data_IF_266339645770
#
_entry.id   IF_266339645770
#
_cell.length_a   1.000
_cell.length_b   1.000
_cell.length_c   1.000
_cell.angle_alpha   90.00
_cell.angle_beta   90.00
_cell.angle_gamma   90.00
#
_symmetry.space_group_name_H-M   'P 1'
#
loop_
_entity.id
_entity.type
_entity.pdbx_description
1 polymer ?
#
# COMPACT_ATOMS: atom_id res chain seq x y z
N UNK A 1 -36.22 12.25 -3.09
CA UNK A 1 -36.04 12.61 -1.32
C UNK A 1 -35.81 11.50 -1.10
N UNK A 2 -36.82 9.68 -0.72
CA UNK A 2 -36.57 9.06 -0.18
C UNK A 2 -35.50 8.27 -0.23
N UNK A 3 -34.65 7.91 -0.75
CA UNK A 3 -33.81 6.81 -1.09
C UNK A 3 -32.02 7.85 -0.44
N UNK A 4 -32.03 8.77 -0.22
CA UNK A 4 -30.68 9.30 0.43
C UNK A 4 -31.07 9.23 1.87
N UNK A 5 -31.42 9.02 2.51
CA UNK A 5 -32.26 9.06 4.10
C UNK A 5 -31.83 7.67 4.31
N UNK A 6 -32.44 6.51 3.37
CA UNK A 6 -32.53 5.19 3.48
C UNK A 6 -31.09 4.72 3.68
N UNK A 7 -30.24 4.80 2.27
CA UNK A 7 -28.80 4.80 2.40
C UNK A 7 -28.11 5.57 3.62
N UNK A 8 -28.26 6.55 4.01
CA UNK A 8 -27.27 6.92 4.96
C UNK A 8 -27.32 6.12 6.18
N UNK A 9 -28.74 5.67 6.25
CA UNK A 9 -28.97 5.21 7.67
C UNK A 9 -28.23 3.39 7.62
N UNK A 10 -28.50 2.92 6.52
CA UNK A 10 -27.89 1.44 6.31
C UNK A 10 -26.60 2.06 6.00
N UNK A 11 -25.69 2.88 5.49
CA UNK A 11 -24.36 3.04 5.93
C UNK A 11 -24.02 2.89 7.59
N UNK A 12 -24.54 3.98 7.98
CA UNK A 12 -24.22 3.73 9.76
C UNK A 12 -24.27 2.48 10.43
N UNK A 13 -25.45 2.01 10.10
CA UNK A 13 -25.97 0.43 10.54
C UNK A 13 -24.36 -0.26 10.26
N UNK A 14 -24.03 -0.31 9.15
CA UNK A 14 -22.64 -1.14 8.93
C UNK A 14 -21.62 -0.60 9.17
N UNK A 15 -21.47 0.56 9.46
CA UNK A 15 -20.33 1.18 9.90
C UNK A 15 -20.45 1.04 11.61
N UNK A 16 -21.26 0.74 12.13
CA UNK A 16 -21.50 0.65 13.63
C UNK A 16 -21.92 -1.23 13.80
N UNK A 17 -21.66 -1.99 12.93
CA UNK A 17 -21.63 -2.95 13.12
C UNK A 17 -20.59 -3.76 13.24
N UNK A 18 -19.49 -2.90 11.95
CA UNK A 18 -18.20 -3.11 11.85
C UNK A 18 -17.00 -2.65 13.12
N UNK A 19 -17.60 -1.64 13.50
CA UNK A 19 -16.92 -1.05 14.79
C UNK A 19 -17.45 -2.54 16.05
N UNK A 20 -18.46 -2.98 16.04
CA UNK A 20 -18.74 -3.81 17.02
C UNK A 20 -17.18 -4.91 16.75
N UNK A 21 -17.46 -5.21 15.77
CA UNK A 21 -16.64 -6.76 15.37
C UNK A 21 -15.45 -6.73 16.10
N UNK A 22 -14.41 -5.63 15.46
CA UNK A 22 -13.54 -5.29 16.00
C UNK A 22 -13.12 -4.37 16.86
N UNK A 23 -14.14 -4.16 17.97
CA UNK A 23 -13.76 -3.21 19.49
C UNK A 23 -14.43 -4.55 20.13
N UNK A 24 -14.42 -5.55 19.35
CA UNK A 24 -14.80 -7.27 20.67
C UNK A 24 -13.71 -7.63 21.36
N UNK A 25 -13.94 -7.65 22.92
CA UNK A 25 -13.33 -7.62 24.46
C UNK A 25 -12.72 -6.55 24.65
N UNK A 26 -12.41 -5.33 23.68
CA UNK A 26 -12.16 -3.93 24.52
C UNK A 26 -13.31 -3.17 25.84
N UNK A 27 -12.79 -2.51 26.20
CA UNK A 27 -13.91 -1.63 27.38
C UNK A 27 -15.02 -1.46 26.32
N UNK A 28 -15.88 -0.70 27.37
CA UNK A 28 -16.85 0.29 26.76
C UNK A 28 -16.38 1.61 26.47
N UNK A 29 -15.74 2.21 26.97
CA UNK A 29 -15.53 3.55 26.33
C UNK A 29 -14.53 3.51 25.20
N UNK A 30 -13.56 2.21 25.31
CA UNK A 30 -12.62 2.47 24.01
C UNK A 30 -13.83 1.93 23.16
N UNK A 31 -14.38 1.00 23.21
CA UNK A 31 -15.58 0.91 22.20
C UNK A 31 -16.33 1.68 21.17
N UNK A 32 -16.95 3.09 22.80
CA UNK A 32 -17.31 4.17 21.57
C UNK A 32 -16.46 4.45 21.25
N UNK A 33 -15.23 5.01 21.70
CA UNK A 33 -14.16 6.12 21.05
C UNK A 33 -13.89 5.11 19.16
N UNK A 34 -13.92 4.13 19.65
CA UNK A 34 -13.70 3.62 18.13
C UNK A 34 -14.76 3.99 17.31
N UNK A 35 -15.88 3.73 17.37
CA UNK A 35 -17.49 4.30 16.33
C UNK A 35 -17.53 5.41 16.46
N UNK A 36 -17.20 6.54 17.70
CA UNK A 36 -16.75 7.91 17.24
C UNK A 36 -16.67 8.21 16.22
N UNK A 37 -14.77 7.55 16.39
CA UNK A 37 -13.61 8.34 15.49
C UNK A 37 -13.99 7.83 13.85
N UNK A 38 -14.83 6.17 13.98
CA UNK A 38 -14.86 5.61 12.46
C UNK A 38 -15.87 6.15 11.66
N UNK A 39 -17.28 6.59 12.38
CA UNK A 39 -18.35 7.14 11.93
C UNK A 39 -17.99 8.85 11.60
N UNK A 40 -17.00 9.32 12.42
CA UNK A 40 -16.74 10.82 12.26
C UNK A 40 -16.15 10.87 11.17
N UNK A 41 -14.47 9.78 11.06
CA UNK A 41 -13.97 9.96 9.78
C UNK A 41 -15.09 9.47 8.53
N UNK A 42 -15.83 8.98 8.21
CA UNK A 42 -16.45 8.22 7.39
C UNK A 42 -17.42 9.64 6.83
N UNK A 43 -18.25 10.34 8.07
CA UNK A 43 -19.11 11.33 7.47
C UNK A 43 -18.71 12.70 7.42
N UNK A 44 -17.11 12.93 7.85
CA UNK A 44 -16.64 14.04 7.77
C UNK A 44 -15.34 14.58 6.57
N UNK A 45 -15.51 12.95 6.18
CA UNK A 45 -13.52 13.01 5.12
C UNK A 45 -12.58 13.57 5.93
N UNK A 46 -12.31 13.49 7.38
CA UNK A 46 -11.54 14.36 7.82
C UNK A 46 -10.82 13.42 9.04
N UNK A 47 -9.75 13.45 8.99
CA UNK A 47 -9.41 12.47 10.15
C UNK A 47 -8.64 13.69 11.55
N UNK A 48 -8.96 14.52 11.19
CA UNK A 48 -9.09 15.92 12.05
C UNK A 48 -10.20 15.75 13.39
N UNK A 49 -9.43 15.72 14.37
CA UNK A 49 -10.43 15.27 16.10
C UNK A 49 -11.60 16.39 15.89
N UNK A 50 -11.70 17.93 15.53
CA UNK A 50 -12.44 18.71 15.43
C UNK A 50 -13.43 18.31 14.34
N UNK A 51 -13.23 18.08 13.14
CA UNK A 51 -14.08 17.80 12.12
C UNK A 51 -14.75 16.37 12.41
N UNK A 52 -14.45 15.52 13.40
CA UNK A 52 -14.95 14.49 13.36
C UNK A 52 -15.99 14.74 14.67
N UNK A 53 -15.79 15.61 15.41
CA UNK A 53 -16.57 16.08 16.66
C UNK A 53 -17.26 17.09 16.47
N UNK A 54 -17.46 17.58 15.14
CA UNK A 54 -18.70 18.51 14.67
C UNK A 54 -19.19 17.50 14.12
N UNK A 55 -18.87 16.66 13.48
CA UNK A 55 -20.06 15.32 12.53
C UNK A 55 -20.26 14.52 13.22
N UNK A 56 -20.15 14.39 14.92
CA UNK A 56 -20.66 13.83 15.71
C UNK A 56 -22.12 13.93 16.69
N UNK A 57 -22.12 15.53 16.35
CA UNK A 57 -23.50 16.15 16.46
C UNK A 57 -24.15 15.76 18.25
N UNK A 58 -23.68 15.80 19.36
CA UNK A 58 -23.74 15.39 20.46
C UNK A 58 -23.76 16.72 21.24
N UNK A 59 -25.28 16.31 21.59
CA UNK A 59 -25.63 17.38 22.93
C UNK A 59 -25.08 17.93 23.85
N UNK A 60 -23.35 17.81 23.74
CA UNK A 60 -22.87 18.19 24.98
C UNK A 60 -21.99 19.38 23.90
N UNK A 61 -21.22 20.66 25.04
CA UNK A 61 -20.25 21.86 24.51
C UNK A 61 -19.31 21.05 23.65
N UNK A 62 -19.27 21.43 22.64
CA UNK A 62 -17.83 20.31 21.23
C UNK A 62 -16.58 20.29 21.73
N UNK A 63 -16.65 21.68 22.44
CA UNK A 63 -15.34 21.49 23.58
C UNK A 63 -15.16 20.40 24.07
N UNK A 64 -16.21 19.57 25.04
CA UNK A 64 -16.11 18.26 25.79
C UNK A 64 -16.05 17.33 25.04
N UNK A 65 -16.35 17.17 23.54
CA UNK A 65 -16.30 16.00 22.88
C UNK A 65 -14.51 16.30 22.38
N UNK A 66 -14.67 16.89 21.80
CA UNK A 66 -12.85 17.28 21.45
C UNK A 66 -11.86 16.59 22.56
N UNK A 67 -12.18 16.93 23.92
CA UNK A 67 -11.76 16.67 25.05
C UNK A 67 -11.31 15.12 25.31
N UNK A 68 -12.69 14.73 25.30
CA UNK A 68 -13.16 13.23 25.47
C UNK A 68 -12.44 12.48 24.36
N UNK A 69 -12.00 12.64 23.11
CA UNK A 69 -11.83 11.97 22.02
C UNK A 69 -9.98 11.97 21.84
N UNK A 70 -9.62 13.11 22.14
CA UNK A 70 -8.19 13.09 22.66
C UNK A 70 -7.34 12.78 23.84
N UNK A 71 -8.68 12.73 24.69
CA UNK A 71 -7.79 12.04 25.80
C UNK A 71 -8.06 10.47 25.77
N UNK A 72 -9.14 9.96 24.85
CA UNK A 72 -9.52 8.68 24.54
C UNK A 72 -8.37 8.28 23.69
N UNK A 73 -7.91 8.83 22.95
CA UNK A 73 -6.50 8.49 21.85
C UNK A 73 -5.11 8.44 22.34
N UNK A 74 -5.30 9.50 23.15
CA UNK A 74 -3.86 9.45 24.13
C UNK A 74 -3.98 8.15 25.04
N UNK A 75 -5.19 7.61 25.84
CA UNK A 75 -4.84 6.48 26.41
C UNK A 75 -5.50 4.99 25.69
N UNK A 76 -5.03 5.33 24.30
CA UNK A 76 -5.61 3.85 23.15
C UNK A 76 -4.20 3.12 23.37
N UNK A 77 -4.64 1.98 24.10
CA UNK A 77 -3.49 0.84 24.30
C UNK A 77 -3.91 -0.60 23.50
N UNK A 78 -4.95 -0.68 23.02
CA UNK A 78 -5.95 -1.80 22.88
C UNK A 78 -5.46 -2.15 21.21
N UNK A 79 -4.33 -1.51 20.38
CA UNK A 79 -4.26 -1.62 19.09
C UNK A 79 -3.98 -2.74 18.26
N UNK A 80 -3.34 -3.76 19.03
CA UNK A 80 -3.10 -5.37 18.55
C UNK A 80 -4.08 -6.31 18.74
N UNK A 81 -4.93 -5.75 19.61
CA UNK A 81 -6.47 -6.58 19.76
C UNK A 81 -7.74 -6.31 18.90
N UNK A 82 -7.24 -4.62 18.64
CA UNK A 82 -8.58 -4.16 17.64
C UNK A 82 -8.04 -4.88 16.21
N UNK A 83 -6.53 -4.12 15.85
CA UNK A 83 -5.85 -4.98 14.70
C UNK A 83 -6.23 -6.61 14.34
N UNK A 84 -6.22 -7.38 15.14
CA UNK A 84 -6.18 -8.77 15.52
C UNK A 84 -7.91 -9.19 15.04
N UNK A 85 -8.39 -8.42 15.70
CA UNK A 85 -10.23 -8.26 15.39
C UNK A 85 -10.61 -8.01 14.11
N UNK A 86 -9.68 -6.62 13.66
CA UNK A 86 -9.78 -6.45 12.07
C UNK A 86 -9.59 -7.54 11.09
N UNK A 87 -8.70 -8.19 11.32
CA UNK A 87 -7.71 -9.16 10.18
C UNK A 87 -8.78 -10.37 10.35
N UNK A 88 -9.69 -10.87 11.40
CA UNK A 88 -10.85 -11.95 11.81
C UNK A 88 -11.74 -11.47 10.86
N UNK A 89 -12.29 -9.84 10.75
CA UNK A 89 -13.32 -9.46 10.89
C UNK A 89 -13.72 -9.28 9.05
N UNK A 90 -12.62 -9.10 8.19
CA UNK A 90 -12.29 -9.08 7.33
C UNK A 90 -12.41 -10.30 6.19
N UNK A 91 -11.62 -11.57 6.78
CA UNK A 91 -11.52 -12.78 6.67
C UNK A 91 -11.34 -13.39 5.49
N UNK A 92 -11.91 -14.46 4.77
CA UNK A 92 -10.34 -14.89 3.69
C UNK A 92 -11.22 -14.08 2.43
N UNK A 93 -11.15 -12.99 1.81
CA UNK A 93 -11.83 -12.21 0.89
C UNK A 93 -10.75 -12.31 -0.44
N UNK A 94 -9.54 -12.57 -0.45
CA UNK A 94 -8.74 -12.16 -1.33
C UNK A 94 -7.90 -13.57 -2.38
N UNK A 95 -8.98 -14.35 -2.45
CA UNK A 95 -9.05 -15.53 -3.33
C UNK A 95 -7.50 -16.31 -3.42
N UNK A 96 -7.61 -17.34 -4.53
CA UNK A 96 -6.27 -18.65 -4.23
C UNK A 96 -4.97 -17.89 -4.44
N UNK A 97 -5.26 -17.14 -5.96
CA UNK A 97 -4.21 -16.16 -6.03
C UNK A 97 -3.70 -14.81 -5.28
N UNK A 98 -3.74 -14.34 -3.88
CA UNK A 98 -3.53 -13.09 -3.92
C UNK A 98 -2.85 -11.85 -3.71
N UNK A 99 -2.94 -10.54 -4.40
CA UNK A 99 -2.11 -9.74 -4.84
C UNK A 99 -2.15 -9.20 -3.38
N UNK A 100 -0.59 -8.57 -3.17
CA UNK A 100 -0.49 -7.43 -2.39
C UNK A 100 0.16 -6.08 -3.33
N UNK A 101 -0.21 -4.66 -2.57
CA UNK A 101 0.42 -3.62 -3.50
C UNK A 101 1.45 -3.29 -1.57
N UNK A 102 2.29 -3.17 -2.18
CA UNK A 102 3.32 -2.14 -1.27
C UNK A 102 3.56 -0.57 -1.80
N UNK A 103 3.53 0.25 -0.87
CA UNK A 103 4.20 1.59 -1.41
C UNK A 103 4.45 2.48 -0.11
N UNK A 104 5.46 2.97 -0.17
CA UNK A 104 5.96 3.94 0.85
C UNK A 104 5.53 5.63 0.39
N UNK A 105 4.38 6.32 1.70
CA UNK A 105 4.17 7.83 1.32
C UNK A 105 4.62 8.50 2.23
N UNK A 106 4.61 9.80 2.01
CA UNK A 106 5.18 10.57 2.44
C UNK A 106 4.08 12.04 3.29
N UNK A 107 3.98 11.95 4.91
CA UNK A 107 3.05 13.06 5.47
C UNK A 107 3.84 14.09 5.90
N UNK A 108 3.28 15.38 4.74
CA UNK A 108 3.89 16.80 4.94
C UNK A 108 2.79 17.07 6.40
N UNK A 109 3.94 18.13 7.11
CA UNK A 109 3.87 18.59 7.93
C UNK A 109 3.87 19.93 8.67
N UNK A 110 3.70 21.17 7.36
CA UNK A 110 4.33 22.48 7.36
C UNK A 110 4.36 23.18 8.13
N UNK A 111 3.39 23.23 8.98
CA UNK A 111 3.44 23.81 10.19
C UNK A 111 3.60 22.77 11.83
N UNK A 112 4.15 22.01 11.46
CA UNK A 112 4.21 21.48 12.89
C UNK A 112 5.47 20.98 13.37
N UNK A 113 5.69 22.74 14.24
CA UNK A 113 7.48 22.78 14.44
C UNK A 113 7.63 22.39 16.00
N UNK A 114 6.88 21.38 16.52
CA UNK A 114 6.95 21.06 17.89
C UNK A 114 6.83 19.62 17.55
N UNK A 115 6.62 19.02 16.76
CA UNK A 115 6.58 17.63 16.53
C UNK A 115 7.85 16.50 16.74
N UNK A 116 8.02 15.32 17.75
CA UNK A 116 9.04 14.82 17.65
C UNK A 116 9.33 14.30 16.35
N UNK A 117 10.86 14.35 16.35
CA UNK A 117 11.96 13.47 15.00
C UNK A 117 11.00 13.73 14.03
N UNK A 118 10.55 15.08 13.40
CA UNK A 118 10.65 15.42 12.09
C UNK A 118 11.19 15.43 11.12
N UNK A 119 11.23 14.82 10.02
CA UNK A 119 11.94 14.15 9.21
C UNK A 119 11.95 15.11 8.01
N UNK A 120 12.38 15.16 7.11
CA UNK A 120 12.51 16.00 5.60
C UNK A 120 12.02 14.77 4.66
N UNK A 121 10.77 15.72 4.34
CA UNK A 121 9.78 14.61 3.31
C UNK A 121 9.92 15.67 1.62
N UNK A 122 9.43 14.89 0.91
CA UNK A 122 8.81 15.22 -0.01
C UNK A 122 7.34 15.77 -0.38
N UNK A 123 7.07 16.80 -0.50
CA UNK A 123 5.67 17.07 -0.45
C UNK A 123 4.80 17.05 -1.74
N UNK A 124 4.39 15.34 -1.74
CA UNK A 124 3.92 15.14 -3.29
C UNK A 124 2.81 15.64 -3.93
N UNK A 125 2.22 16.93 -2.84
CA UNK A 125 0.79 17.75 -3.48
C UNK A 125 1.54 18.91 -4.02
N UNK A 126 2.83 19.15 -3.69
CA UNK A 126 3.01 20.42 -4.37
C UNK A 126 3.62 20.07 -6.26
N UNK A 127 3.55 20.95 -6.87
CA UNK A 127 4.26 20.68 -8.03
C UNK A 127 5.93 20.44 -8.52
N UNK A 128 6.07 21.43 -7.40
CA UNK A 128 7.89 21.84 -7.35
C UNK A 128 8.72 20.31 -6.45
N UNK A 129 7.72 19.32 -5.89
CA UNK A 129 8.26 18.39 -5.15
C UNK A 129 9.07 18.87 -3.75
N UNK A 130 8.35 19.86 -3.61
CA UNK A 130 9.22 20.96 -2.47
C UNK A 130 9.72 19.76 -1.08
N UNK A 131 10.35 20.04 -0.45
CA UNK A 131 11.06 19.28 0.74
C UNK A 131 10.42 20.42 1.45
N UNK A 132 9.90 19.38 2.92
CA UNK A 132 9.16 19.68 3.74
C UNK A 132 9.87 19.09 4.81
N UNK A 133 8.94 19.48 6.03
CA UNK A 133 9.01 18.49 7.53
C UNK A 133 7.80 17.87 7.37
N UNK A 134 7.94 16.11 7.95
CA UNK A 134 6.91 15.48 8.07
C UNK A 134 7.22 14.24 8.56
N UNK A 135 6.44 13.19 7.80
CA UNK A 135 6.87 11.87 8.57
C UNK A 135 6.84 10.81 6.62
N UNK A 136 7.62 9.41 7.22
CA UNK A 136 7.42 8.84 6.34
C UNK A 136 6.15 7.54 6.68
N UNK A 137 5.58 7.09 5.93
CA UNK A 137 4.50 5.98 5.81
C UNK A 137 4.80 4.78 4.71
N UNK A 138 5.04 3.57 5.47
CA UNK A 138 5.35 2.38 4.99
C UNK A 138 4.01 1.81 5.05
N UNK A 139 3.31 1.64 3.83
CA UNK A 139 2.34 0.78 3.34
C UNK A 139 1.79 -0.71 2.93
N UNK A 140 1.08 -1.38 3.43
CA UNK A 140 0.44 -2.43 2.63
C UNK A 140 -0.74 -3.03 2.43
N UNK A 141 -1.68 -3.03 1.06
CA UNK A 141 -2.80 -3.75 0.88
C UNK A 141 -2.75 -5.13 0.43
N UNK A 142 -3.73 -5.64 0.48
CA UNK A 142 -4.17 -6.57 -0.35
C UNK A 142 -5.40 -7.01 -1.29
N UNK A 143 -5.69 -6.62 -2.65
CA UNK A 143 -6.71 -6.86 -3.52
C UNK A 143 -7.53 -7.89 -2.97
N UNK A 144 -8.99 -7.85 -2.88
CA UNK A 144 -10.13 -8.45 -2.67
C UNK A 144 -10.11 -9.23 -4.19
N UNK A 145 -10.79 -10.25 -4.34
CA UNK A 145 -10.67 -11.57 -5.23
C UNK A 145 -11.45 -10.91 -6.23
N UNK A 146 -12.62 -10.46 -6.21
CA UNK A 146 -13.62 -10.04 -7.23
C UNK A 146 -13.72 -8.59 -7.70
N UNK A 147 -13.47 -7.66 -6.92
CA UNK A 147 -13.70 -6.12 -7.51
C UNK A 147 -12.52 -5.86 -6.33
N UNK A 148 -11.29 -6.26 -6.34
CA UNK A 148 -10.03 -5.66 -6.33
C UNK A 148 -9.62 -4.33 -5.83
N UNK A 149 -10.78 -4.57 -4.76
CA UNK A 149 -10.68 -3.62 -3.46
C UNK A 149 -9.17 -3.45 -2.59
N UNK A 150 -8.65 -2.30 -2.29
CA UNK A 150 -7.44 -2.62 -1.85
C UNK A 150 -7.49 -2.68 -0.41
N UNK A 151 -7.27 -3.70 0.57
CA UNK A 151 -7.71 -3.69 2.27
C UNK A 151 -6.25 -3.60 2.65
N UNK A 152 -6.47 -2.48 3.53
CA UNK A 152 -4.80 -2.08 4.28
C UNK A 152 -4.65 -3.35 5.71
N UNK A 153 -3.54 -4.10 5.44
CA UNK A 153 -2.86 -4.87 6.45
C UNK A 153 -1.55 -4.31 6.86
N UNK A 154 -1.29 -3.37 6.51
CA UNK A 154 0.08 -2.86 7.73
C UNK A 154 -0.08 -1.45 7.14
N UNK A 155 -0.03 -0.29 8.11
CA UNK A 155 0.36 0.93 7.95
C UNK A 155 1.13 1.00 8.79
N UNK A 156 1.84 1.68 8.73
CA UNK A 156 3.60 2.52 9.88
C UNK A 156 3.56 3.70 9.41
N UNK A 157 3.67 4.45 10.58
CA UNK A 157 4.18 6.15 10.33
C UNK A 157 5.60 5.92 11.20
N UNK A 158 6.74 6.50 10.39
CA UNK A 158 8.30 6.31 10.56
C UNK A 158 8.97 7.82 10.18
N UNK A 159 10.11 7.85 11.33
CA UNK A 159 10.65 8.87 10.60
C UNK A 159 11.95 8.65 10.89
N UNK A 160 13.41 8.88 9.55
CA UNK A 160 14.93 8.37 9.72
C UNK A 160 15.26 9.09 10.91
N UNK A 161 15.03 10.10 11.73
CA UNK A 161 15.46 10.52 12.72
C UNK A 161 15.30 9.83 13.82
N UNK A 162 14.04 9.10 14.16
CA UNK A 162 13.75 8.53 15.42
C UNK A 162 15.17 7.67 15.71
N UNK A 163 15.18 7.10 16.65
CA UNK A 163 16.30 6.69 17.72
C UNK A 163 16.01 4.98 17.51
N UNK A 164 14.78 4.53 16.96
CA UNK A 164 14.24 3.03 16.65
C UNK A 164 14.59 2.69 15.00
N UNK A 165 15.06 4.02 14.28
CA UNK A 165 15.01 3.85 12.88
C UNK A 165 16.28 2.99 12.52
N UNK A 166 16.42 1.75 11.58
CA UNK A 166 17.44 1.26 11.39
C UNK A 166 17.50 1.39 10.02
N UNK A 167 16.63 1.15 9.29
CA UNK A 167 16.53 1.48 7.62
C UNK A 167 15.20 1.55 6.84
N UNK A 168 14.91 1.99 5.54
CA UNK A 168 13.33 2.07 5.15
C UNK A 168 12.73 0.35 4.83
N UNK A 169 14.00 -0.49 4.80
CA UNK A 169 13.99 -2.08 3.73
C UNK A 169 13.21 -2.91 5.36
N UNK A 170 13.95 -2.25 6.91
CA UNK A 170 13.06 -3.15 7.93
C UNK A 170 11.51 -2.56 7.89
N UNK A 171 11.62 -1.64 7.58
CA UNK A 171 9.52 -1.62 7.75
C UNK A 171 9.21 -2.23 6.47
N UNK A 172 9.89 -2.18 5.29
CA UNK A 172 9.29 -3.24 4.16
C UNK A 172 9.13 -4.38 4.42
N UNK A 173 10.25 -4.66 4.62
CA UNK A 173 10.08 -6.44 5.26
C UNK A 173 8.92 -6.72 6.40
N UNK A 174 8.81 -5.88 7.56
CA UNK A 174 7.91 -6.00 8.30
C UNK A 174 6.76 -5.90 7.71
N UNK A 175 5.76 -5.35 6.67
CA UNK A 175 5.10 -5.30 5.94
C UNK A 175 4.85 -6.24 5.00
N UNK A 176 5.83 -6.99 4.78
CA UNK A 176 5.90 -8.43 4.05
C UNK A 176 5.37 -9.18 4.78
N UNK A 177 5.96 -9.29 6.14
CA UNK A 177 5.73 -10.19 7.26
C UNK A 177 4.00 -10.07 7.43
N UNK A 178 3.89 -8.61 7.59
CA UNK A 178 1.85 -8.91 8.17
C UNK A 178 1.02 -9.09 7.09
N UNK A 179 1.95 -9.17 5.73
CA UNK A 179 0.58 -9.51 4.60
C UNK A 179 1.05 -11.10 4.72
N UNK A 180 2.40 -11.73 4.53
CA UNK A 180 2.70 -13.35 5.13
C UNK A 180 1.61 -13.67 6.41
N UNK A 181 1.64 -12.90 7.24
CA UNK A 181 1.02 -13.73 8.27
C UNK A 181 -0.51 -13.24 8.07
N UNK A 182 -1.03 -12.14 7.66
CA UNK A 182 -2.55 -12.50 7.45
C UNK A 182 -3.22 -13.27 6.01
N UNK A 183 -2.15 -13.66 5.34
CA UNK A 183 -2.73 -14.84 4.15
C UNK A 183 -2.59 -16.03 4.87
N UNK A 184 -1.39 -16.70 5.17
CA UNK A 184 -0.86 -17.88 5.53
C UNK A 184 -0.48 -18.81 4.49
N UNK A 185 -0.29 -18.05 3.23
CA UNK A 185 0.00 -18.87 2.02
C UNK A 185 0.75 -17.69 0.61
N UNK A 186 0.96 -18.59 -0.07
CA UNK A 186 1.88 -17.60 -1.26
C UNK A 186 0.61 -16.45 -1.63
N UNK A 187 1.57 -15.59 -2.23
CA UNK A 187 1.21 -14.52 -2.70
C UNK A 187 1.76 -13.52 -3.54
N UNK A 188 1.49 -13.24 -4.43
CA UNK A 188 2.47 -11.74 -5.35
C UNK A 188 2.37 -10.64 -4.91
N UNK A 189 3.33 -10.10 -4.29
CA UNK A 189 3.93 -8.68 -4.10
C UNK A 189 4.17 -7.59 -5.54
N UNK A 190 3.49 -6.62 -5.40
CA UNK A 190 3.86 -5.82 -6.65
C UNK A 190 4.66 -4.46 -6.11
N UNK A 191 5.65 -4.02 -6.31
CA UNK A 191 6.63 -2.89 -5.45
C UNK A 191 6.87 -1.72 -6.91
N UNK A 192 6.59 -0.65 -6.51
CA UNK A 192 7.37 0.39 -7.32
C UNK A 192 9.05 0.28 -7.42
N UNK A 193 9.32 1.17 -8.07
CA UNK A 193 10.93 1.28 -8.39
C UNK A 193 11.43 1.68 -7.25
N UNK A 194 11.36 2.37 -6.25
CA UNK A 194 11.90 2.60 -4.67
C UNK A 194 12.45 1.33 -4.00
N UNK A 195 11.85 0.19 -4.49
CA UNK A 195 11.67 -1.12 -3.91
C UNK A 195 13.13 -1.73 -4.95
N UNK A 196 13.50 -1.51 -5.85
CA UNK A 196 14.41 -2.34 -6.77
C UNK A 196 16.21 -2.47 -5.55
N UNK A 197 16.31 -3.21 -4.28
CA UNK A 197 16.89 -3.59 -3.82
C UNK A 197 17.17 -5.06 -3.58
N UNK A 198 18.16 -5.40 -3.39
CA UNK A 198 18.66 -6.77 -3.65
C UNK A 198 18.22 -7.39 -1.84
N UNK A 199 18.08 -6.78 -1.38
CA UNK A 199 17.37 -7.50 0.02
C UNK A 199 15.87 -7.66 -0.03
N UNK A 200 14.65 -6.98 -0.61
CA UNK A 200 13.57 -6.70 -0.62
C UNK A 200 13.71 -8.21 -1.53
N UNK A 201 14.34 -8.29 -3.23
CA UNK A 201 14.31 -9.28 -3.87
C UNK A 201 14.62 -10.52 -2.78
N UNK A 202 15.32 -10.82 -1.85
CA UNK A 202 15.62 -11.95 -1.47
C UNK A 202 14.67 -12.40 -0.25
N UNK A 203 14.22 -11.95 0.07
CA UNK A 203 13.13 -11.80 1.11
C UNK A 203 12.07 -12.10 0.82
N UNK A 204 11.49 -11.91 -1.09
CA UNK A 204 10.37 -12.04 -1.56
C UNK A 204 10.65 -13.36 -2.01
N UNK A 205 11.66 -14.00 -1.88
CA UNK A 205 12.07 -15.67 -2.93
C UNK A 205 11.08 -16.70 -2.65
N UNK A 206 10.01 -16.29 -1.05
CA UNK A 206 9.42 -17.79 -0.85
C UNK A 206 7.82 -17.62 -1.44
N UNK A 207 7.84 -16.17 -2.23
CA UNK A 207 6.50 -15.42 -2.77
C UNK A 207 6.86 -15.27 -4.17
N UNK A 208 5.69 -15.27 -4.83
CA UNK A 208 6.03 -14.16 -6.14
C UNK A 208 5.75 -12.57 -5.90
N UNK A 209 6.78 -12.38 -7.26
CA UNK A 209 6.67 -10.79 -6.94
C UNK A 209 7.09 -10.00 -8.19
N UNK A 210 6.66 -8.94 -7.97
CA UNK A 210 6.59 -8.07 -9.64
C UNK A 210 7.08 -6.76 -9.03
N UNK A 211 8.49 -6.50 -9.33
CA UNK A 211 9.23 -4.98 -8.93
C UNK A 211 9.24 -4.50 -10.20
N UNK A 212 8.90 -2.83 -10.18
CA UNK A 212 9.60 -2.07 -11.01
C UNK A 212 10.74 -1.25 -11.10
N UNK A 213 11.68 -1.82 -12.25
CA UNK A 213 13.55 -1.81 -11.74
C UNK A 213 13.81 -0.63 -12.44
N UNK A 214 14.59 0.07 -11.85
CA UNK A 214 15.49 0.75 -12.24
C UNK A 214 16.30 1.08 -13.71
N UNK A 215 16.20 1.92 -14.69
CA UNK A 215 17.21 1.46 -15.72
C UNK A 215 18.37 1.27 -16.05
N UNK A 216 19.12 1.77 -14.63
CA UNK A 216 20.83 1.64 -14.83
C UNK A 216 21.01 0.05 -13.55
N UNK A 217 19.55 -0.56 -13.92
CA UNK A 217 20.11 -2.44 -12.87
C UNK A 217 20.96 -2.66 -13.82
N UNK A 218 21.70 -3.48 -13.41
CA UNK A 218 22.34 -4.46 -13.78
C UNK A 218 22.11 -5.53 -13.93
N UNK A 219 21.91 -6.89 -15.03
CA UNK A 219 21.63 -8.25 -15.30
C UNK A 219 22.86 -9.51 -15.73
N UNK A 220 22.96 -10.35 -15.49
CA UNK A 220 23.52 -11.28 -16.64
C UNK A 220 22.35 -11.88 -17.17
N UNK A 221 22.70 -11.42 -18.89
CA UNK A 221 21.94 -12.20 -19.70
C UNK A 221 22.82 -13.09 -20.33
N UNK A 222 22.63 -14.41 -20.48
CA UNK A 222 23.35 -15.58 -20.66
C UNK A 222 24.76 -15.25 -19.02
N UNK A 223 25.57 -14.52 -19.64
CA UNK A 223 26.83 -14.43 -19.12
C UNK A 223 27.29 -12.82 -19.15
N UNK A 224 27.02 -12.06 -19.70
CA UNK A 224 26.94 -10.62 -19.96
C UNK A 224 26.35 -10.11 -19.31
N UNK A 225 27.36 -9.19 -18.29
CA UNK A 225 26.37 -7.75 -17.69
C UNK A 225 25.86 -6.87 -18.66
N UNK A 226 24.82 -6.52 -18.78
CA UNK A 226 24.24 -5.51 -18.95
C UNK A 226 23.54 -4.21 -18.23
N UNK A 227 22.73 -3.33 -18.19
CA UNK A 227 21.90 -2.39 -17.81
C UNK A 227 20.52 -2.88 -18.42
N UNK A 228 19.44 -3.08 -17.72
CA UNK A 228 18.57 -3.15 -18.40
C UNK A 228 17.58 -2.43 -19.69
N UNK A 229 18.16 -1.12 -19.43
CA UNK A 229 18.20 -0.17 -20.76
C UNK A 229 18.63 -0.52 -22.11
N UNK A 230 19.81 -0.99 -21.86
CA UNK A 230 20.48 -1.38 -22.89
C UNK A 230 20.14 -2.42 -23.52
N UNK A 231 19.29 -3.19 -23.10
CA UNK A 231 18.82 -4.82 -23.33
C UNK A 231 17.11 -4.07 -23.83
N UNK A 232 16.61 -3.35 -23.65
CA UNK A 232 14.82 -3.09 -23.65
C UNK A 232 14.98 -2.24 -25.06
N UNK A 233 16.18 -1.34 -25.70
CA UNK A 233 16.62 -0.71 -26.41
C UNK A 233 16.75 -1.37 -28.11
N UNK A 234 16.88 -2.49 -27.60
CA UNK A 234 17.12 -3.96 -28.89
C UNK A 234 16.01 -4.77 -28.74
N UNK A 235 14.94 -4.68 -27.54
CA UNK A 235 13.28 -5.47 -27.97
C UNK A 235 12.26 -4.64 -28.58
N UNK A 236 11.80 -5.55 -29.80
CA UNK A 236 10.43 -4.82 -29.85
C UNK A 236 9.38 -5.72 -29.15
N UNK A 237 8.40 -5.19 -28.63
CA UNK A 237 7.55 -5.79 -27.99
C UNK A 237 7.66 -6.79 -28.81
N UNK A 238 7.08 -7.95 -28.85
CA UNK A 238 6.37 -8.99 -29.51
C UNK A 238 5.16 -9.63 -29.18
N UNK A 239 4.83 -9.27 -27.99
CA UNK A 239 3.17 -9.31 -27.47
C UNK A 239 2.48 -8.31 -27.23
N UNK A 240 1.66 -8.34 -27.96
CA UNK A 240 0.34 -7.53 -28.36
C UNK A 240 -0.66 -7.32 -27.44
N UNK A 241 -1.08 -6.12 -26.50
CA UNK A 241 -1.86 -6.18 -25.39
C UNK A 241 -2.76 -5.05 -25.69
N UNK A 242 -3.92 -4.78 -25.23
CA UNK A 242 -4.63 -3.74 -24.86
C UNK A 242 -4.65 -3.63 -23.17
N UNK A 243 -4.62 -2.69 -22.61
CA UNK A 243 -5.00 -2.04 -21.30
C UNK A 243 -5.43 -1.04 -20.72
N UNK A 244 -6.54 -1.03 -20.00
CA UNK A 244 -7.68 -0.42 -19.76
C UNK A 244 -7.25 0.05 -18.51
N UNK A 245 -7.55 1.49 -18.24
CA UNK A 245 -7.64 2.44 -17.37
C UNK A 245 -8.16 2.36 -16.83
N UNK A 246 -8.21 3.24 -15.73
CA UNK A 246 -10.15 3.59 -14.42
C UNK A 246 -10.67 5.09 -15.17
N UNK A 247 -10.20 5.42 -16.52
CA UNK A 247 -10.50 7.11 -17.04
C UNK A 247 -11.04 6.42 -18.42
N UNK A 248 -11.70 4.79 -18.94
CA UNK A 248 -12.09 4.22 -19.81
C UNK A 248 -11.02 4.36 -20.93
N UNK A 249 -9.80 4.64 -20.85
CA UNK A 249 -8.89 4.51 -21.69
C UNK A 249 -8.09 3.77 -22.27
N UNK A 250 -8.45 3.06 -23.42
CA UNK A 250 -7.81 1.98 -24.02
C UNK A 250 -6.38 2.19 -24.45
N UNK A 251 -5.42 1.71 -23.96
CA UNK A 251 -3.85 1.85 -24.27
C UNK A 251 -3.20 0.57 -24.69
N UNK A 252 -2.86 0.55 -26.05
CA UNK A 252 -2.07 -0.69 -26.77
C UNK A 252 -0.41 -0.58 -26.63
N UNK A 253 0.17 -2.33 -25.82
CA UNK A 253 1.19 -1.73 -25.42
C UNK A 253 1.79 -2.97 -26.14
N UNK A 254 3.11 -3.04 -26.40
CA UNK A 254 3.83 -3.90 -26.88
C UNK A 254 4.87 -4.69 -25.30
N UNK A 255 4.83 -6.20 -24.69
CA UNK A 255 5.66 -7.01 -24.41
C UNK A 255 6.59 -7.84 -24.58
N UNK A 256 7.79 -7.78 -24.02
CA UNK A 256 8.66 -8.79 -24.33
C UNK A 256 9.10 -9.35 -23.20
N UNK A 257 9.33 -10.54 -23.23
CA UNK A 257 10.18 -10.42 -21.80
C UNK A 257 11.58 -11.58 -21.44
N UNK A 258 12.53 -12.04 -21.14
CA UNK A 258 14.16 -12.47 -21.40
C UNK A 258 14.42 -12.89 -19.72
N UNK A 259 15.01 -14.47 -19.86
CA UNK A 259 15.63 -14.93 -18.55
C UNK A 259 16.95 -14.20 -18.35
N UNK A 260 17.02 -13.38 -17.23
CA UNK A 260 18.14 -12.76 -16.68
C UNK A 260 18.53 -13.06 -15.24
N UNK A 261 19.71 -13.22 -15.36
CA UNK A 261 20.30 -13.76 -13.81
C UNK A 261 20.76 -12.34 -12.80
N UNK A 262 20.18 -12.20 -11.21
CA UNK A 262 21.20 -11.26 -10.71
C UNK A 262 22.21 -11.83 -10.23
N UNK A 263 23.21 -10.85 -10.55
CA UNK A 263 24.29 -10.56 -10.01
C UNK A 263 24.87 -11.10 -8.81
N UNK A 264 24.35 -10.68 -7.66
CA UNK A 264 24.48 -10.77 -6.06
C UNK A 264 23.90 -12.59 -5.72
N UNK A 265 23.29 -12.57 -5.94
CA UNK A 265 22.30 -14.18 -5.73
C UNK A 265 22.56 -15.85 -6.79
N UNK A 266 22.80 -15.47 -7.88
CA UNK A 266 23.08 -15.83 -8.84
C UNK A 266 21.64 -16.54 -9.16
N UNK A 267 20.33 -16.08 -9.21
CA UNK A 267 19.13 -16.59 -9.12
C UNK A 267 18.63 -15.98 -10.43
N UNK A 268 17.94 -16.97 -11.18
CA UNK A 268 17.15 -16.36 -11.87
C UNK A 268 15.78 -16.30 -11.91
N UNK A 269 15.94 -15.16 -13.08
CA UNK A 269 14.05 -14.32 -12.98
C UNK A 269 13.42 -13.95 -14.37
N UNK A 270 12.58 -13.49 -14.29
CA UNK A 270 12.03 -12.89 -15.67
C UNK A 270 11.98 -11.53 -15.50
N UNK A 271 12.80 -11.04 -16.86
CA UNK A 271 12.73 -9.65 -16.76
C UNK A 271 11.46 -9.01 -18.13
N UNK A 272 10.43 -8.09 -17.55
CA UNK A 272 9.51 -8.07 -18.77
C UNK A 272 9.33 -6.33 -19.34
N UNK A 273 9.68 -6.37 -20.34
CA UNK A 273 9.38 -4.82 -20.98
C UNK A 273 7.84 -4.31 -21.99
N UNK A 274 7.34 -3.38 -21.35
CA UNK A 274 6.30 -2.77 -21.89
C UNK A 274 6.12 -1.67 -22.42
N UNK A 275 6.04 -1.28 -23.80
CA UNK A 275 6.57 -0.24 -24.57
C UNK A 275 4.89 0.26 -24.70
N UNK A 276 4.69 1.03 -24.66
CA UNK A 276 3.45 2.05 -25.15
C UNK A 276 2.78 2.62 -23.90
N UNK A 277 3.18 2.31 -22.98
CA UNK A 277 2.72 3.13 -21.63
C UNK A 277 2.98 4.99 -21.20
N UNK A 278 4.07 4.80 -21.81
CA UNK A 278 4.64 6.06 -21.71
C UNK A 278 5.06 6.66 -22.83
N UNK A 279 5.21 7.35 -23.24
CA UNK A 279 6.27 8.41 -24.70
C UNK A 279 8.04 8.27 -24.74
N UNK A 280 8.24 8.28 -23.34
CA UNK A 280 9.56 8.73 -23.09
C UNK A 280 10.18 6.92 -23.15
N UNK A 281 9.73 6.27 -22.41
CA UNK A 281 10.61 4.88 -21.57
C UNK A 281 9.11 4.07 -21.07
N UNK A 282 9.94 2.82 -21.64
CA UNK A 282 9.40 1.47 -21.62
C UNK A 282 9.38 1.15 -19.86
N UNK A 283 8.40 0.55 -19.56
CA UNK A 283 8.21 -0.15 -18.37
C UNK A 283 9.30 -1.69 -18.32
N UNK A 284 9.52 -1.42 -17.15
CA UNK A 284 10.67 -2.86 -16.57
C UNK A 284 10.67 -3.27 -15.47
N UNK A 285 9.85 -4.58 -15.87
CA UNK A 285 9.92 -4.96 -14.61
C UNK A 285 10.05 -6.62 -14.04
N UNK A 286 10.83 -7.00 -12.93
CA UNK A 286 11.36 -7.85 -12.70
C UNK A 286 10.35 -9.09 -12.16
N UNK A 287 10.11 -10.36 -12.40
CA UNK A 287 9.65 -11.35 -11.46
C UNK A 287 10.13 -12.37 -11.49
N UNK A 288 9.89 -13.09 -10.99
CA UNK A 288 10.01 -14.54 -10.05
C UNK A 288 9.24 -15.58 -10.74
N UNK A 289 8.32 -15.12 -11.23
CA UNK A 289 7.30 -16.40 -12.03
C UNK A 289 7.60 -16.49 -13.30
N UNK A 290 7.72 -17.85 -13.74
CA UNK A 290 7.96 -18.42 -15.04
C UNK A 290 7.18 -17.97 -15.77
N UNK A 291 7.84 -17.58 -17.18
CA UNK A 291 6.56 -16.83 -18.27
C UNK A 291 6.84 -17.79 -19.41
N UNK A 292 5.72 -18.54 -19.66
CA UNK A 292 5.78 -19.69 -20.78
C UNK A 292 5.09 -19.36 -21.70
N UNK A 293 3.96 -18.56 -21.58
CA UNK A 293 2.65 -18.43 -22.76
C UNK A 293 2.54 -16.29 -22.66
N UNK A 294 1.36 -16.49 -23.15
CA UNK A 294 0.82 -14.84 -23.10
C UNK A 294 0.17 -14.68 -22.28
N UNK A 295 -0.73 -15.64 -21.82
CA UNK A 295 -1.28 -15.50 -20.36
C UNK A 295 -0.77 -15.39 -18.96
N UNK A 296 0.86 -15.97 -18.95
CA UNK A 296 1.49 -15.57 -17.88
C UNK A 296 1.81 -14.22 -18.26
N UNK A 297 2.14 -13.43 -19.26
CA UNK A 297 2.66 -11.94 -18.84
C UNK A 297 1.54 -11.19 -18.59
N UNK A 298 0.39 -11.14 -18.77
CA UNK A 298 -1.23 -10.85 -18.30
C UNK A 298 -1.04 -10.84 -16.41
N UNK A 299 -0.37 -12.09 -16.05
CA UNK A 299 -0.47 -11.82 -14.28
C UNK A 299 0.42 -11.00 -14.17
N UNK A 300 1.58 -10.75 -14.83
CA UNK A 300 2.99 -9.92 -14.14
C UNK A 300 2.79 -8.22 -14.90
#
# INVERSE_FOLDING_TARGET
MNNFTANTYEMKREIMNFCKKISRGVNKPITKFIKDIEYGIASSGSCLISNISRNLNENIKLKNTIERLCGNLNNFNDTDKVYKNYIETIGDVYGDEPVALFDDSDISKIYGKKFEDLDDVIDASSLDKKITKGYHVCESVILTEKEKQPISVYSKIYSCKSKEFKSMNEYTMKSIDAVKNVLGRKFTGVFDRGYDDNKIIDYMNDNYFIIRMNDRRVFLFKVKKKNAYEEVLKRKGKIRMTLWFDDNEEREVYVSHTKVTLPHNKKDYELVFCHGLSEERPLILLTNREIHNKEDVIKV
#
